data_IF_275581755287
#
_entry.id   IF_275581755287
#
_cell.length_a   1.000
_cell.length_b   1.000
_cell.length_c   1.000
_cell.angle_alpha   90.00
_cell.angle_beta   90.00
_cell.angle_gamma   90.00
#
_symmetry.space_group_name_H-M   'P 1'
#
loop_
_entity.id
_entity.type
_entity.pdbx_description
1 polymer ?
#
# COMPACT_ATOMS: atom_id res chain seq x y z
N UNK A 1 0.49 -4.00 -23.56
CA UNK A 1 0.60 -5.03 -22.90
C UNK A 1 -0.20 -4.42 -21.95
N UNK A 2 -1.72 -4.55 -21.13
CA UNK A 2 -2.13 -4.04 -19.87
C UNK A 2 -1.67 -5.12 -18.44
N UNK A 3 -1.33 -4.10 -17.43
CA UNK A 3 -1.63 -5.11 -16.44
C UNK A 3 -3.24 -5.54 -15.83
N UNK A 4 -2.97 -6.51 -14.80
CA UNK A 4 -3.91 -6.87 -14.59
C UNK A 4 -3.59 -7.39 -12.85
N UNK A 5 -5.21 -6.35 -12.32
CA UNK A 5 -5.37 -6.69 -10.77
C UNK A 5 -5.31 -8.19 -10.76
N UNK A 6 -4.60 -8.92 -9.52
CA UNK A 6 -5.02 -10.18 -9.01
C UNK A 6 -5.77 -10.27 -7.96
N UNK A 7 -5.26 -9.03 -6.60
CA UNK A 7 -5.92 -9.15 -5.49
C UNK A 7 -6.12 -7.86 -4.85
N UNK A 8 -7.21 -7.38 -4.35
CA UNK A 8 -7.21 -6.20 -3.35
C UNK A 8 -7.81 -6.30 -2.09
N UNK A 9 -7.14 -5.62 -0.89
CA UNK A 9 -7.25 -5.61 0.33
C UNK A 9 -6.43 -4.17 1.17
N UNK A 10 -7.61 -4.42 2.00
CA UNK A 10 -7.42 -3.01 3.01
C UNK A 10 -6.41 -3.15 4.12
N UNK A 11 -5.62 -2.76 3.85
CA UNK A 11 -4.11 -2.59 5.14
C UNK A 11 -3.48 -1.72 5.36
N UNK A 12 -2.78 -1.46 6.50
CA UNK A 12 -1.89 -0.45 7.11
C UNK A 12 -0.66 -0.78 6.46
N UNK A 13 -0.09 -0.19 5.99
CA UNK A 13 1.31 -0.55 4.91
C UNK A 13 2.48 0.25 5.76
N UNK A 14 3.29 -0.64 5.93
CA UNK A 14 4.46 -0.61 7.29
C UNK A 14 5.89 -0.58 5.99
N UNK A 15 6.69 0.07 6.94
CA UNK A 15 7.90 -0.57 6.50
C UNK A 15 8.91 -0.98 7.24
N UNK A 16 10.01 -1.74 7.49
CA UNK A 16 10.78 -1.87 8.65
C UNK A 16 11.68 -1.31 8.58
N UNK A 17 11.89 -0.69 9.49
CA UNK A 17 13.08 0.41 9.89
C UNK A 17 14.27 -0.72 10.56
N UNK A 18 15.21 -0.91 9.80
CA UNK A 18 16.60 -1.74 10.71
C UNK A 18 17.44 -1.09 11.70
N UNK A 19 17.49 0.45 11.88
CA UNK A 19 18.27 0.79 12.72
C UNK A 19 17.63 1.15 14.36
N UNK A 20 16.28 1.41 13.81
CA UNK A 20 15.38 1.18 14.86
C UNK A 20 14.97 0.02 15.72
N UNK A 21 14.96 -0.98 14.84
CA UNK A 21 14.27 -2.35 14.87
C UNK A 21 12.79 -2.07 14.93
N UNK A 22 12.08 -1.30 14.06
CA UNK A 22 10.86 -1.47 14.49
C UNK A 22 9.55 -1.30 12.65
N UNK A 23 8.83 -1.20 13.07
CA UNK A 23 7.65 -1.54 11.74
C UNK A 23 7.67 0.33 12.18
N UNK A 24 8.00 1.18 11.05
CA UNK A 24 7.08 2.82 11.02
C UNK A 24 6.13 2.51 9.50
N UNK A 25 5.47 3.87 9.70
CA UNK A 25 4.30 3.97 8.63
C UNK A 25 4.92 4.17 7.45
N UNK A 26 4.76 3.74 6.02
CA UNK A 26 5.02 4.13 5.02
C UNK A 26 4.64 5.36 4.69
N UNK A 27 5.20 5.51 3.40
CA UNK A 27 4.69 7.50 2.69
C UNK A 27 4.70 8.58 3.56
N UNK A 28 6.00 8.50 4.57
CA UNK A 28 5.73 9.95 5.44
C UNK A 28 4.51 10.51 5.83
N UNK A 29 4.12 11.18 6.77
CA UNK A 29 2.95 11.59 7.32
C UNK A 29 2.30 10.62 7.95
N UNK A 30 0.69 11.49 8.42
CA UNK A 30 0.23 10.60 9.52
C UNK A 30 -0.23 9.26 8.45
N UNK A 31 -0.40 8.45 8.99
CA UNK A 31 -0.64 6.88 8.87
C UNK A 31 -2.15 6.99 8.67
N UNK A 32 -2.80 6.34 7.46
CA UNK A 32 -4.12 5.58 7.19
C UNK A 32 -4.31 4.70 6.66
N UNK A 33 -5.07 3.90 6.88
CA UNK A 33 -5.07 2.37 5.82
C UNK A 33 -5.17 2.50 4.41
N UNK A 34 -4.95 2.25 3.58
CA UNK A 34 -4.47 1.83 2.53
C UNK A 34 -5.54 0.77 1.54
N UNK A 35 -5.75 0.74 0.81
CA UNK A 35 -6.26 0.23 -0.75
C UNK A 35 -4.93 -0.49 -1.21
N UNK A 36 -4.34 -1.49 -1.04
CA UNK A 36 -3.17 -2.27 -1.38
C UNK A 36 -4.10 -3.23 -2.83
N UNK A 37 -2.83 -3.10 -3.72
CA UNK A 37 -3.64 -4.18 -4.70
C UNK A 37 -2.37 -4.83 -5.59
N UNK A 38 -2.30 -5.78 -6.24
CA UNK A 38 -1.36 -6.31 -6.63
C UNK A 38 -1.46 -6.37 -8.13
N UNK A 39 -0.51 -6.19 -8.81
CA UNK A 39 -0.64 -6.12 -10.32
C UNK A 39 0.34 -7.38 -11.18
N UNK A 40 -0.41 -7.76 -11.98
CA UNK A 40 0.56 -8.59 -12.67
C UNK A 40 0.52 -8.14 -14.37
N UNK A 41 1.79 -8.17 -14.67
CA UNK A 41 2.34 -7.97 -16.27
C UNK A 41 2.90 -9.37 -16.38
N UNK A 42 3.12 -10.23 -17.64
CA UNK A 42 4.04 -10.99 -18.06
C UNK A 42 5.42 -10.28 -17.70
N UNK A 43 6.11 -11.02 -16.87
CA UNK A 43 7.38 -11.06 -16.83
C UNK A 43 7.59 -9.91 -14.99
N UNK A 44 6.78 -9.49 -14.58
CA UNK A 44 7.10 -8.94 -13.43
C UNK A 44 5.82 -8.58 -11.98
N UNK A 45 5.52 -8.57 -10.98
CA UNK A 45 4.61 -8.04 -10.16
C UNK A 45 4.65 -6.73 -9.68
N UNK A 46 3.91 -5.88 -9.46
CA UNK A 46 3.59 -4.89 -8.89
C UNK A 46 2.66 -4.33 -7.56
N UNK A 47 2.89 -4.39 -6.56
CA UNK A 47 2.28 -3.74 -4.98
C UNK A 47 2.16 -2.42 -4.98
N UNK A 48 0.92 -1.96 -4.98
CA UNK A 48 0.68 -0.64 -5.20
C UNK A 48 -0.57 -0.87 -3.95
N UNK A 49 0.38 0.36 -3.10
CA UNK A 49 -0.51 0.85 -1.44
C UNK A 49 -1.08 2.19 -1.81
N UNK A 50 -2.43 2.75 -2.19
CA UNK A 50 -2.77 4.32 -2.25
C UNK A 50 -3.83 4.27 -0.38
N UNK A 51 -3.19 5.15 -0.09
CA UNK A 51 -4.05 5.50 1.36
C UNK A 51 -5.17 5.93 1.03
N UNK A 52 -6.35 5.60 1.92
CA UNK A 52 -7.58 5.87 1.56
C UNK A 52 -7.40 7.48 2.11
N UNK A 53 -7.96 8.35 1.58
CA UNK A 53 -8.75 10.17 1.97
C UNK A 53 -9.63 9.02 3.14
N UNK A 54 -9.75 10.20 4.37
CA UNK A 54 -10.43 10.20 5.64
C UNK A 54 -11.99 10.12 4.66
N UNK A 55 -12.79 9.50 4.55
CA UNK A 55 -14.06 10.36 4.29
C UNK A 55 -14.37 11.30 4.67
N UNK A 56 -14.68 12.32 3.70
CA UNK A 56 -15.62 13.03 4.09
C UNK A 56 -16.58 13.88 4.70
N UNK A 57 -16.85 13.69 5.48
CA UNK A 57 -17.80 13.55 6.31
C UNK A 57 -18.82 15.26 6.19
N UNK A 58 -19.48 15.32 5.29
CA UNK A 58 -20.33 16.10 4.63
C UNK A 58 -20.95 16.68 6.03
#
# INVERSE_FOLDING_TARGET
RSERVLCSARAWVLLYDEAQQQWVGAGGGPQTPSCVRLYHRPGALRLVGRRMQPDQQV
#
